data_IF_815062897978
#
_entry.id   IF_815062897978
#
_cell.length_a   1.000
_cell.length_b   1.000
_cell.length_c   1.000
_cell.angle_alpha   90.00
_cell.angle_beta   90.00
_cell.angle_gamma   90.00
#
_symmetry.space_group_name_H-M   'P 1'
#
loop_
_entity.id
_entity.type
_entity.pdbx_description
1 polymer ?
#
# COMPACT_ATOMS: atom_id res chain seq x y z
N UNK A 1 -2.18 -13.62 36.41
CA UNK A 1 -0.18 -13.46 36.39
C UNK A 1 0.25 -12.07 36.56
N UNK A 2 0.76 -11.50 37.64
CA UNK A 2 1.12 -10.35 37.55
C UNK A 2 2.02 -9.89 36.62
N UNK A 3 2.21 -9.37 35.82
CA UNK A 3 3.33 -9.14 34.99
C UNK A 3 4.50 -7.43 35.84
N UNK A 4 5.08 -8.31 36.10
CA UNK A 4 6.54 -7.11 37.02
C UNK A 4 6.87 -6.17 36.31
N UNK A 5 6.51 -5.14 36.11
CA UNK A 5 7.28 -3.95 35.77
C UNK A 5 8.96 -3.61 36.34
N UNK A 6 10.07 -4.08 35.06
CA UNK A 6 10.88 -3.89 35.62
C UNK A 6 11.97 -2.50 35.08
N UNK A 7 12.68 -2.00 35.59
CA UNK A 7 12.90 -0.62 35.63
C UNK A 7 14.54 -0.92 34.52
N UNK A 8 14.51 -2.02 34.54
CA UNK A 8 15.98 -2.06 33.65
C UNK A 8 16.44 -3.92 33.53
N UNK A 9 17.76 -3.69 32.98
CA UNK A 9 18.27 -5.36 32.58
C UNK A 9 18.71 -5.43 33.98
N UNK A 10 18.82 -6.44 34.77
CA UNK A 10 19.05 -7.09 35.85
C UNK A 10 20.39 -7.84 35.44
N UNK A 11 21.01 -8.20 36.30
CA UNK A 11 22.64 -8.90 35.94
C UNK A 11 22.30 -10.78 35.35
N UNK A 12 21.41 -11.33 35.73
CA UNK A 12 20.91 -12.15 35.41
C UNK A 12 20.50 -12.37 33.63
N UNK A 13 19.77 -11.16 33.48
CA UNK A 13 19.79 -10.53 31.78
C UNK A 13 20.74 -10.51 31.06
N UNK A 14 21.93 -9.88 31.78
CA UNK A 14 23.21 -9.50 31.05
C UNK A 14 23.59 -11.33 31.33
N UNK A 15 24.03 -11.78 32.05
CA UNK A 15 24.49 -13.04 32.07
C UNK A 15 24.22 -14.06 30.96
N UNK A 16 22.80 -13.86 30.70
CA UNK A 16 21.76 -14.81 30.28
C UNK A 16 21.92 -14.17 28.07
N UNK A 17 21.97 -12.75 28.17
CA UNK A 17 21.45 -12.12 26.73
C UNK A 17 22.64 -11.44 26.40
N UNK A 18 23.88 -11.60 26.84
CA UNK A 18 24.95 -11.25 27.01
C UNK A 18 25.41 -9.21 26.99
N UNK A 19 26.22 -8.85 27.01
CA UNK A 19 26.69 -7.26 27.42
C UNK A 19 25.28 -6.48 26.76
N UNK A 20 25.41 -4.98 26.97
CA UNK A 20 24.36 -3.85 26.04
C UNK A 20 25.45 -3.42 24.78
N UNK A 21 25.06 -3.85 23.65
CA UNK A 21 24.87 -3.57 22.64
C UNK A 21 25.16 -2.43 21.57
N UNK A 22 26.14 -2.31 21.18
CA UNK A 22 26.01 -0.80 20.70
C UNK A 22 25.38 -1.17 19.37
N UNK A 23 25.13 -0.12 18.74
CA UNK A 23 24.09 0.58 17.65
C UNK A 23 24.47 -0.01 16.33
N UNK A 24 23.93 -0.11 15.89
CA UNK A 24 24.32 -1.16 14.18
C UNK A 24 24.18 0.12 13.02
N UNK A 25 24.94 0.85 12.54
CA UNK A 25 25.33 1.76 11.26
C UNK A 25 25.24 1.24 9.76
N UNK A 26 23.91 1.55 9.47
CA UNK A 26 23.72 0.67 8.02
C UNK A 26 23.67 2.19 7.33
N UNK A 27 24.74 2.25 6.04
CA UNK A 27 25.17 2.51 4.81
C UNK A 27 24.03 2.38 3.68
N UNK A 28 23.37 3.15 3.33
CA UNK A 28 22.33 2.63 2.47
C UNK A 28 22.22 3.18 1.20
N UNK A 29 21.71 2.90 0.26
CA UNK A 29 21.30 4.01 -1.17
C UNK A 29 19.65 3.54 -1.74
N UNK A 30 19.01 4.63 -2.48
CA UNK A 30 17.34 4.07 -2.86
C UNK A 30 17.45 4.01 -4.53
N UNK A 31 16.50 2.80 -4.76
CA UNK A 31 16.58 1.97 -6.00
C UNK A 31 14.62 3.07 -6.10
N UNK A 32 14.53 3.71 -7.40
CA UNK A 32 12.85 3.83 -7.58
C UNK A 32 12.67 3.44 -8.94
N UNK A 33 11.60 2.88 -8.86
CA UNK A 33 10.59 2.34 -9.71
C UNK A 33 9.42 2.98 -10.06
N UNK A 34 9.19 3.20 -11.14
CA UNK A 34 7.92 3.76 -11.78
C UNK A 34 7.45 2.76 -12.73
N UNK A 35 5.99 3.07 -12.91
CA UNK A 35 5.14 2.99 -13.81
C UNK A 35 5.32 2.99 -15.32
N UNK A 36 5.75 2.16 -16.36
CA UNK A 36 5.12 0.64 -16.05
C UNK A 36 5.74 -0.22 -15.33
N UNK A 37 6.83 -0.32 -15.17
CA UNK A 37 7.55 -0.76 -13.85
C UNK A 37 8.21 -2.18 -14.10
N UNK A 38 8.78 -1.66 -15.97
CA UNK A 38 9.06 -2.77 -16.80
C UNK A 38 10.86 -2.38 -16.91
N UNK A 39 11.43 -3.84 -15.47
CA UNK A 39 12.47 -3.56 -15.02
C UNK A 39 13.44 -4.94 -15.07
N UNK A 40 14.15 -4.96 -15.24
CA UNK A 40 14.78 -6.88 -14.82
C UNK A 40 14.63 -7.46 -14.24
N UNK A 41 14.53 -6.81 -12.90
CA UNK A 41 14.45 -7.25 -11.82
C UNK A 41 12.71 -7.25 -10.75
N UNK A 42 12.14 -6.83 -11.53
CA UNK A 42 10.61 -6.61 -11.32
C UNK A 42 9.78 -7.60 -12.22
N UNK A 43 8.76 -7.94 -11.19
CA UNK A 43 7.94 -8.84 -11.78
C UNK A 43 6.54 -8.65 -11.47
N UNK A 44 5.06 -8.32 -12.50
CA UNK A 44 4.19 -7.50 -12.07
C UNK A 44 3.29 -8.89 -12.54
N UNK A 45 2.04 -8.72 -12.04
CA UNK A 45 1.02 -9.43 -12.03
C UNK A 45 -0.52 -9.48 -12.07
N UNK A 46 -1.75 -9.80 -12.25
CA UNK A 46 -2.55 -9.45 -11.95
C UNK A 46 -3.15 -8.35 -11.45
N UNK A 47 -3.38 -7.68 -12.55
CA UNK A 47 -3.68 -6.47 -12.90
C UNK A 47 -5.03 -6.37 -13.96
N UNK A 48 -5.89 -5.21 -13.36
CA UNK A 48 -6.92 -4.85 -14.35
C UNK A 48 -6.12 -3.83 -16.31
N UNK A 49 -5.61 -2.77 -15.08
CA UNK A 49 -4.89 -1.55 -16.09
C UNK A 49 -3.69 -1.05 -16.28
N UNK A 50 -3.48 -0.77 -16.88
CA UNK A 50 -1.88 0.30 -17.11
C UNK A 50 -2.22 1.49 -17.92
N UNK A 51 -1.90 2.40 -17.03
CA UNK A 51 -2.19 3.85 -17.27
C UNK A 51 -1.02 4.60 -16.71
N UNK A 52 0.09 4.97 -17.54
CA UNK A 52 1.16 5.54 -17.47
C UNK A 52 1.29 7.22 -16.46
N UNK A 53 -0.16 7.52 -16.79
CA UNK A 53 -0.39 8.45 -15.79
C UNK A 53 -1.04 8.05 -14.75
N UNK A 54 -2.11 7.34 -14.40
CA UNK A 54 -2.14 6.62 -12.80
C UNK A 54 -1.76 5.76 -11.88
N UNK A 55 -0.84 5.10 -12.94
CA UNK A 55 -0.33 3.91 -12.10
C UNK A 55 -0.46 2.40 -12.97
N UNK A 56 0.01 1.26 -12.47
CA UNK A 56 -0.86 -0.13 -12.41
C UNK A 56 -2.13 0.01 -11.32
N UNK A 57 -3.16 -0.79 -12.08
CA UNK A 57 -4.33 -1.08 -11.06
C UNK A 57 -4.19 -2.21 -10.94
N UNK A 58 -4.21 -3.07 -9.69
CA UNK A 58 -3.63 -4.04 -9.22
C UNK A 58 -5.09 -4.73 -8.91
N UNK A 59 -5.30 -5.97 -9.17
CA UNK A 59 -6.92 -6.67 -8.49
C UNK A 59 -6.66 -6.72 -7.10
N UNK A 60 -7.25 -6.38 -6.20
CA UNK A 60 -7.39 -6.83 -4.52
C UNK A 60 -7.01 -8.07 -4.26
N UNK A 61 -6.19 -8.12 -3.37
CA UNK A 61 -5.80 -9.61 -2.57
C UNK A 61 -4.73 -10.61 -3.22
N UNK A 62 -4.77 -10.41 -4.87
CA UNK A 62 -4.29 -11.64 -5.77
C UNK A 62 -3.16 -11.00 -6.53
N UNK A 63 -3.58 -9.43 -6.85
CA UNK A 63 -2.40 -8.37 -7.50
C UNK A 63 -1.08 -8.57 -7.25
N UNK A 64 -0.21 -8.05 -7.74
CA UNK A 64 1.41 -8.39 -7.36
C UNK A 64 2.60 -7.74 -7.70
N UNK A 65 3.40 -6.76 -7.26
CA UNK A 65 4.39 -6.12 -7.60
C UNK A 65 5.93 -6.98 -7.10
N UNK A 66 6.61 -7.40 -7.33
CA UNK A 66 7.53 -8.17 -6.68
C UNK A 66 8.80 -7.69 -7.37
N UNK A 67 9.88 -7.15 -6.39
CA UNK A 67 11.10 -6.46 -6.57
C UNK A 67 12.34 -7.65 -5.95
N UNK A 68 13.27 -7.68 -7.19
CA UNK A 68 14.19 -8.68 -6.49
C UNK A 68 15.49 -7.59 -6.46
N UNK A 69 16.28 -7.31 -5.00
CA UNK A 69 17.29 -6.26 -5.39
C UNK A 69 18.38 -7.54 -4.79
N UNK A 70 19.43 -7.08 -5.47
CA UNK A 70 21.13 -8.23 -5.43
C UNK A 70 20.98 -7.51 -3.69
N UNK A 71 21.17 -6.48 -3.44
CA UNK A 71 21.37 -5.89 -1.82
C UNK A 71 19.78 -6.14 -0.61
N UNK A 72 20.40 -6.23 0.57
CA UNK A 72 19.35 -6.37 1.30
C UNK A 72 18.72 -5.25 1.59
N UNK A 73 17.36 -4.98 1.57
CA UNK A 73 16.18 -4.08 1.41
C UNK A 73 15.62 -4.13 2.92
N UNK A 74 16.01 -2.83 3.55
CA UNK A 74 15.70 -2.51 4.63
C UNK A 74 14.22 -1.98 5.11
N UNK A 75 14.22 -0.91 3.79
CA UNK A 75 12.87 -0.21 3.88
C UNK A 75 12.03 -0.08 2.06
N UNK A 76 10.85 -0.16 2.47
CA UNK A 76 9.82 0.07 0.82
C UNK A 76 8.99 1.61 1.30
N UNK A 77 9.08 2.61 0.22
CA UNK A 77 7.65 3.47 -0.02
C UNK A 77 7.00 2.33 -1.23
N UNK A 78 5.66 2.89 -0.92
CA UNK A 78 4.87 2.55 -1.83
C UNK A 78 3.85 4.13 -2.36
N UNK A 79 3.80 4.25 -3.24
CA UNK A 79 2.73 5.76 -3.82
C UNK A 79 1.42 5.32 -4.72
N UNK A 80 0.48 5.32 -4.34
CA UNK A 80 -0.22 5.27 -4.73
C UNK A 80 -1.95 5.69 -4.46
N UNK A 81 -2.73 5.06 -4.90
CA UNK A 81 -4.22 5.66 -5.08
C UNK A 81 -5.26 4.70 -4.83
N UNK A 82 -6.25 4.88 -4.11
CA UNK A 82 -7.69 3.42 -4.60
C UNK A 82 -8.48 4.59 -5.42
N UNK A 83 -9.51 3.42 -6.21
CA UNK A 83 -10.88 4.08 -6.60
C UNK A 83 -11.84 4.16 -5.51
N UNK A 84 -11.42 3.29 -4.53
CA UNK A 84 -12.53 3.71 -3.27
C UNK A 84 -12.04 3.79 -2.16
N UNK A 85 -12.64 4.28 -0.96
CA UNK A 85 -11.94 4.47 -0.18
C UNK A 85 -11.57 3.11 1.09
N UNK A 86 -10.92 3.13 1.65
CA UNK A 86 -10.44 2.05 2.78
C UNK A 86 -9.57 1.45 1.85
N UNK A 87 -8.43 2.16 1.19
CA UNK A 87 -7.27 1.29 0.40
C UNK A 87 -6.52 0.57 1.11
N UNK A 88 -5.60 0.32 1.29
CA UNK A 88 -4.08 -0.82 1.73
C UNK A 88 -3.10 -1.23 0.87
N UNK A 89 -2.26 -1.31 1.59
CA UNK A 89 -0.90 -1.64 0.86
C UNK A 89 -0.78 -2.61 1.91
N UNK A 90 -0.02 -4.21 0.91
CA UNK A 90 0.88 -5.09 1.97
C UNK A 90 2.46 -5.38 1.65
N UNK A 91 3.22 -5.02 2.64
CA UNK A 91 4.97 -5.39 1.76
C UNK A 91 4.55 -6.86 2.49
N UNK A 92 5.32 -7.95 1.42
CA UNK A 92 5.64 -9.48 1.83
C UNK A 92 7.14 -9.49 1.47
N UNK A 93 8.06 -10.42 2.83
CA UNK A 93 9.38 -10.40 2.11
C UNK A 93 9.44 -12.23 2.79
N UNK A 94 8.26 -13.23 2.36
CA UNK A 94 8.66 -14.62 2.38
C UNK A 94 9.95 -15.24 1.59
N UNK A 95 10.72 -16.07 2.66
CA UNK A 95 11.72 -16.73 1.50
C UNK A 95 11.26 -17.37 0.21
N UNK A 96 12.25 -18.29 -0.53
CA UNK A 96 11.68 -18.72 -1.83
C UNK A 96 10.45 -19.68 -1.70
N UNK A 97 9.64 -19.32 -2.38
CA UNK A 97 8.56 -20.90 -2.08
C UNK A 97 7.70 -20.77 -0.88
N UNK A 98 7.85 -19.61 0.13
CA UNK A 98 6.75 -19.33 1.30
C UNK A 98 6.03 -18.53 0.65
N UNK A 99 4.58 -18.30 1.86
CA UNK A 99 3.62 -17.73 1.14
C UNK A 99 2.69 -17.80 2.85
N UNK A 100 2.09 -17.26 3.25
CA UNK A 100 1.12 -17.28 4.21
C UNK A 100 0.17 -18.57 3.98
N UNK A 101 0.07 -19.34 3.05
CA UNK A 101 -0.71 -20.63 3.31
C UNK A 101 0.22 -21.84 3.29
N UNK A 102 1.65 -21.46 3.54
CA UNK A 102 2.46 -22.38 3.91
C UNK A 102 4.02 -22.28 4.84
N UNK A 103 3.59 -21.33 5.61
CA UNK A 103 4.74 -20.60 6.29
C UNK A 103 5.29 -21.96 7.21
N UNK A 104 6.46 -22.34 7.01
CA UNK A 104 7.44 -23.04 7.46
C UNK A 104 7.82 -23.17 8.93
N UNK A 105 7.05 -22.88 9.75
CA UNK A 105 6.91 -22.45 11.28
C UNK A 105 7.44 -21.38 11.36
N UNK A 106 7.62 -20.57 10.12
CA UNK A 106 8.08 -19.05 10.30
C UNK A 106 7.84 -17.79 10.78
N UNK A 107 7.85 -16.94 11.31
CA UNK A 107 7.15 -15.47 12.04
C UNK A 107 6.85 -15.56 10.48
N UNK A 108 5.88 -14.53 10.59
CA UNK A 108 4.87 -13.68 9.11
C UNK A 108 5.87 -12.52 8.90
N UNK A 109 6.36 -12.68 7.95
CA UNK A 109 7.30 -11.55 7.07
C UNK A 109 6.28 -10.48 6.22
N UNK A 110 5.18 -10.36 6.78
CA UNK A 110 4.20 -8.83 6.40
C UNK A 110 3.89 -7.98 6.99
N UNK A 111 3.50 -6.45 6.51
CA UNK A 111 3.27 -5.81 7.15
C UNK A 111 2.06 -5.00 6.12
N UNK A 112 0.92 -4.34 7.14
CA UNK A 112 -0.15 -3.82 6.55
C UNK A 112 0.22 -2.51 6.85
N UNK A 113 -0.59 -1.46 5.66
CA UNK A 113 -1.26 -0.29 5.83
C UNK A 113 -2.30 -0.04 5.42
N UNK A 114 -3.07 0.45 6.58
CA UNK A 114 -4.34 0.51 6.14
C UNK A 114 -5.34 1.58 5.55
N UNK A 115 -6.36 2.25 5.40
CA UNK A 115 -6.94 3.78 5.22
C UNK A 115 -6.40 4.47 4.70
N UNK A 116 -6.02 3.96 3.73
CA UNK A 116 -5.68 4.45 2.42
C UNK A 116 -6.12 5.26 1.30
N UNK A 117 -6.90 6.34 1.70
CA UNK A 117 -8.13 7.00 1.10
C UNK A 117 -7.51 8.45 0.05
N UNK A 118 -6.79 8.14 -0.31
CA UNK A 118 -6.49 9.30 -1.72
C UNK A 118 -6.64 8.60 -2.97
N UNK A 119 -7.17 9.37 -3.81
CA UNK A 119 -7.32 9.66 -5.12
C UNK A 119 -6.38 9.90 -5.94
N UNK A 120 -6.32 9.32 -7.23
CA UNK A 120 -5.36 9.58 -8.04
C UNK A 120 -5.83 11.38 -9.08
N UNK A 121 -5.04 12.00 -9.12
CA UNK A 121 -5.23 13.23 -9.08
C UNK A 121 -5.68 13.35 -10.85
N UNK A 122 -5.72 12.36 -11.64
CA UNK A 122 -6.16 12.36 -12.93
C UNK A 122 -7.52 12.68 -13.28
N UNK A 123 -7.81 12.14 -12.04
CA UNK A 123 -10.05 12.41 -12.26
C UNK A 123 -9.68 13.72 -11.99
N UNK A 124 -9.42 14.42 -11.59
CA UNK A 124 -9.55 16.24 -12.27
C UNK A 124 -9.68 15.98 -13.21
N UNK A 125 -9.19 16.03 -13.66
CA UNK A 125 -8.87 16.36 -15.59
C UNK A 125 -10.34 15.34 -15.92
N UNK A 126 -10.34 14.30 -15.63
CA UNK A 126 -11.74 13.75 -16.41
C UNK A 126 -13.05 14.30 -15.75
N UNK A 127 -13.13 14.67 -14.52
CA UNK A 127 -14.55 15.90 -13.91
C UNK A 127 -14.40 16.85 -14.88
N UNK A 128 -13.55 17.50 -15.15
CA UNK A 128 -13.55 18.81 -15.71
C UNK A 128 -13.73 19.10 -17.17
N UNK A 129 -13.30 17.96 -17.91
CA UNK A 129 -13.98 16.85 -18.97
C UNK A 129 -15.09 16.53 -19.59
N UNK A 130 -15.31 16.23 -18.08
CA UNK A 130 -16.87 15.71 -18.28
C UNK A 130 -16.71 14.27 -18.56
N UNK A 131 -15.82 13.63 -18.55
CA UNK A 131 -15.89 12.18 -19.41
C UNK A 131 -15.74 11.09 -18.04
N UNK A 132 -15.58 11.81 -16.76
CA UNK A 132 -15.72 10.54 -15.71
C UNK A 132 -16.88 9.42 -15.73
N UNK A 133 -16.77 8.28 -15.75
CA UNK A 133 -17.61 7.22 -15.93
C UNK A 133 -18.58 7.02 -15.15
N UNK A 134 -20.11 6.96 -14.88
CA UNK A 134 -20.31 7.17 -13.64
C UNK A 134 -21.03 7.87 -12.78
N UNK A 135 -20.29 9.47 -13.15
CA UNK A 135 -20.56 10.10 -12.25
C UNK A 135 -21.84 11.17 -13.08
N UNK A 136 -23.00 10.07 -12.37
CA UNK A 136 -24.45 10.81 -12.80
C UNK A 136 -24.54 11.50 -11.15
N UNK A 137 -24.72 12.48 -11.15
CA UNK A 137 -25.33 13.34 -9.88
C UNK A 137 -26.76 13.18 -9.33
N UNK A 138 -27.20 11.83 -9.90
CA UNK A 138 -28.85 11.41 -9.85
C UNK A 138 -28.92 10.92 -8.44
N UNK A 139 -27.53 10.29 -7.53
CA UNK A 139 -27.95 9.77 -6.38
C UNK A 139 -27.28 11.09 -5.45
N UNK A 140 -27.10 12.10 -5.33
CA UNK A 140 -27.09 13.30 -5.10
C UNK A 140 -27.73 14.32 -4.99
N UNK A 141 -28.43 14.56 -3.99
CA UNK A 141 -29.50 15.61 -3.64
C UNK A 141 -28.89 16.77 -4.60
N UNK A 142 -30.00 17.56 -5.61
CA UNK A 142 -29.41 18.88 -6.35
C UNK A 142 -28.72 19.65 -5.48
N UNK A 143 -29.29 19.83 -4.43
CA UNK A 143 -28.96 20.72 -3.23
C UNK A 143 -27.42 20.61 -2.17
N UNK A 144 -27.19 19.14 -2.74
CA UNK A 144 -25.65 18.74 -1.83
C UNK A 144 -24.49 19.13 -2.95
N UNK A 145 -24.78 18.70 -4.48
CA UNK A 145 -23.58 19.15 -5.23
C UNK A 145 -23.90 19.91 -6.26
N UNK A 146 -23.66 21.05 -6.52
CA UNK A 146 -24.10 22.81 -7.21
C UNK A 146 -23.18 22.29 -8.82
N UNK A 147 -22.27 21.41 -8.80
CA UNK A 147 -22.10 21.04 -10.21
C UNK A 147 -20.42 20.72 -9.87
N UNK A 148 -19.63 20.78 -11.13
CA UNK A 148 -18.36 19.84 -11.17
C UNK A 148 -17.35 21.00 -9.70
N UNK A 149 -17.29 22.16 -10.49
CA UNK A 149 -16.21 22.71 -9.24
C UNK A 149 -16.85 22.37 -7.55
N UNK A 150 -17.91 22.25 -7.44
CA UNK A 150 -18.45 22.27 -6.24
C UNK A 150 -17.55 21.18 -5.63
N UNK A 151 -18.06 19.91 -6.59
CA UNK A 151 -17.71 18.30 -6.29
C UNK A 151 -15.92 18.20 -6.23
N UNK A 152 -15.18 19.19 -6.80
CA UNK A 152 -14.01 19.51 -6.98
C UNK A 152 -13.70 19.64 -5.33
N UNK A 153 -14.34 21.15 -4.82
CA UNK A 153 -13.90 21.43 -3.78
C UNK A 153 -14.08 20.38 -2.51
N UNK A 154 -15.45 19.55 -2.61
CA UNK A 154 -15.49 18.48 -1.75
C UNK A 154 -14.30 17.58 -1.42
N UNK A 155 -14.31 16.94 -2.87
CA UNK A 155 -13.18 16.19 -2.94
C UNK A 155 -11.59 16.69 -2.50
N UNK A 156 -11.47 17.88 -2.70
CA UNK A 156 -10.46 18.69 -1.69
C UNK A 156 -9.96 18.43 -0.61
N UNK A 157 -11.44 18.71 -0.04
CA UNK A 157 -11.50 18.72 1.39
C UNK A 157 -11.45 17.48 2.00
N UNK A 158 -11.32 16.41 0.91
CA UNK A 158 -11.53 14.83 1.82
C UNK A 158 -12.75 14.34 1.50
N UNK A 159 -14.04 14.53 1.04
CA UNK A 159 -15.53 14.54 1.35
C UNK A 159 -15.91 13.55 0.23
N UNK A 160 -16.07 12.27 0.28
CA UNK A 160 -16.92 11.59 -0.54
C UNK A 160 -17.92 10.84 -0.07
N UNK A 161 -19.40 10.82 0.14
CA UNK A 161 -20.51 10.25 0.71
C UNK A 161 -19.96 9.09 2.15
N UNK A 162 -19.88 10.44 2.77
CA UNK A 162 -19.06 10.41 4.51
C UNK A 162 -17.97 9.78 4.60
N UNK A 163 -16.97 9.68 3.65
CA UNK A 163 -16.02 8.77 3.65
C UNK A 163 -15.12 10.59 3.15
N UNK A 164 -13.83 10.13 4.11
CA UNK A 164 -12.19 10.91 3.81
C UNK A 164 -11.89 10.53 2.44
N UNK A 165 -12.39 11.22 1.21
CA UNK A 165 -11.41 10.67 0.22
C UNK A 165 -10.99 12.47 -0.66
N UNK A 166 -9.32 12.12 -0.48
CA UNK A 166 -8.51 13.48 -1.08
C UNK A 166 -8.12 13.13 -2.55
N UNK A 167 -7.89 14.56 -2.97
CA UNK A 167 -7.03 14.32 -4.35
C UNK A 167 -5.55 14.30 -3.72
N UNK A 168 -5.19 13.30 -3.45
CA UNK A 168 -3.63 12.96 -3.28
C UNK A 168 -3.54 11.36 -3.46
N UNK A 169 -1.83 10.94 -3.88
CA UNK A 169 -1.28 9.46 -3.51
C UNK A 169 -1.14 9.59 -2.28
N UNK A 170 -1.89 8.02 -1.83
CA UNK A 170 -1.13 7.86 -0.68
C UNK A 170 0.24 7.44 -0.37
N UNK A 171 0.97 7.79 0.52
CA UNK A 171 2.11 6.93 0.60
C UNK A 171 2.13 5.63 1.90
N UNK A 172 2.66 4.57 1.16
CA UNK A 172 2.76 3.67 2.61
C UNK A 172 4.26 3.50 2.67
N UNK A 173 4.85 3.21 3.97
CA UNK A 173 6.20 3.26 4.44
C UNK A 173 5.88 2.04 5.26
N UNK A 174 7.15 1.12 4.56
CA UNK A 174 7.18 -0.32 5.49
C UNK A 174 8.75 0.04 5.37
N UNK A 175 9.10 -0.83 6.90
CA UNK A 175 10.33 -1.03 7.57
C UNK A 175 10.72 -2.50 7.77
N UNK A 176 11.44 -3.20 6.79
CA UNK A 176 11.43 -4.48 7.15
C UNK A 176 12.36 -4.77 8.07
N UNK A 177 12.26 -5.89 9.09
CA UNK A 177 13.58 -6.26 10.04
C UNK A 177 14.36 -7.49 9.31
N UNK A 178 15.41 -7.58 10.42
CA UNK A 178 16.47 -8.75 9.95
C UNK A 178 15.60 -9.57 10.69
N UNK A 179 16.22 -10.80 9.93
CA UNK A 179 17.58 -10.42 8.55
C UNK A 179 16.81 -10.06 7.14
N UNK A 180 17.39 -9.32 6.93
CA UNK A 180 16.74 -8.08 5.46
C UNK A 180 17.02 -9.04 4.53
N UNK A 181 15.04 -9.04 3.96
CA UNK A 181 15.17 -9.96 2.81
C UNK A 181 16.07 -9.30 1.05
N UNK A 182 15.82 -9.68 0.35
CA UNK A 182 16.51 -9.72 -1.18
C UNK A 182 15.21 -9.03 -1.93
N UNK A 183 14.01 -9.52 -1.21
CA UNK A 183 13.03 -9.78 -2.44
C UNK A 183 11.88 -9.02 -2.06
N UNK A 184 11.20 -9.22 -1.69
CA UNK A 184 10.06 -7.94 -1.09
C UNK A 184 8.96 -8.27 -2.54
N UNK A 185 7.10 -8.53 -2.03
CA UNK A 185 6.14 -8.93 -3.00
C UNK A 185 5.29 -7.61 -2.29
N UNK A 186 4.83 -6.94 -2.71
CA UNK A 186 3.91 -5.69 -2.82
C UNK A 186 2.10 -6.19 -3.10
N UNK A 187 1.26 -5.99 -2.89
CA UNK A 187 -0.49 -6.18 -2.52
C UNK A 187 -0.73 -4.92 -2.15
N UNK A 188 -1.81 -4.41 -2.95
CA UNK A 188 -2.66 -3.21 -2.95
C UNK A 188 -4.16 -3.77 -3.18
N UNK A 189 -4.99 -2.77 -2.88
CA UNK A 189 -6.71 -3.43 -2.88
C UNK A 189 -7.51 -2.33 -2.18
N UNK A 190 -8.70 -1.93 -2.40
CA UNK A 190 -9.53 -1.42 -1.18
C UNK A 190 -10.22 -2.36 -0.51
N UNK A 191 -10.89 -1.70 0.68
CA UNK A 191 -12.02 -2.61 1.15
C UNK A 191 -13.46 -1.83 1.05
N UNK A 192 -14.31 -2.22 0.12
CA UNK A 192 -16.13 -2.08 0.04
C UNK A 192 -16.38 -2.83 0.71
N UNK A 193 -17.51 -2.47 1.03
CA UNK A 193 -18.80 -3.08 2.05
C UNK A 193 -19.26 -3.95 0.61
N UNK A 194 -19.66 -4.90 0.81
CA UNK A 194 -20.79 -6.13 -0.26
C UNK A 194 -21.82 -5.41 -0.03
N UNK A 195 -22.37 -5.37 -1.63
CA UNK A 195 -23.85 -4.59 -1.20
C UNK A 195 -24.65 -6.34 -1.06
N UNK A 196 -25.33 -5.51 -0.57
CA UNK A 196 -26.21 -6.74 -0.41
C UNK A 196 -27.13 -7.42 -1.58
N UNK A 197 -26.90 -8.50 -1.32
CA UNK A 197 -28.14 -9.19 -2.71
C UNK A 197 -27.22 -9.50 -4.54
N UNK A 198 -26.39 -8.75 -4.65
CA UNK A 198 -25.64 -9.49 -5.98
C UNK A 198 -24.62 -10.04 -6.13
N UNK A 199 -24.60 -11.24 -6.69
CA UNK A 199 -23.88 -12.53 -7.37
C UNK A 199 -22.55 -11.40 -8.43
N UNK A 200 -22.50 -10.53 -8.11
CA UNK A 200 -21.09 -9.89 -8.56
C UNK A 200 -20.75 -9.33 -7.79
N UNK A 201 -19.63 -10.07 -7.28
CA UNK A 201 -18.10 -8.76 -6.52
C UNK A 201 -17.88 -7.73 -6.90
N UNK A 202 -18.51 -6.88 -6.04
CA UNK A 202 -17.68 -5.69 -6.42
C UNK A 202 -16.59 -5.83 -5.68
N UNK A 203 -15.78 -6.20 -6.73
CA UNK A 203 -14.15 -6.68 -6.74
C UNK A 203 -13.67 -5.64 -5.59
N UNK A 204 -12.91 -6.25 -4.58
CA UNK A 204 -12.19 -4.98 -3.50
C UNK A 204 -11.49 -4.32 -4.31
N UNK A 205 -12.14 -2.89 -4.05
CA UNK A 205 -12.14 -1.76 -4.92
C UNK A 205 -10.06 -1.59 -5.40
N UNK A 206 -10.44 -1.05 -6.69
CA UNK A 206 -8.93 -1.17 -7.36
C UNK A 206 -7.78 -0.78 -6.49
N UNK A 207 -6.56 -0.33 -6.44
CA UNK A 207 -5.56 0.22 -6.14
C UNK A 207 -4.82 0.15 -7.33
N UNK A 208 -4.07 1.62 -6.94
CA UNK A 208 -3.19 1.64 -8.42
C UNK A 208 -1.92 2.31 -8.30
N UNK A 209 -0.86 1.81 -8.26
CA UNK A 209 0.70 1.61 -7.84
C UNK A 209 1.28 2.44 -8.90
N UNK A 210 1.90 3.85 -7.96
CA UNK A 210 2.72 4.29 -9.23
C UNK A 210 3.81 4.73 -9.05
N UNK A 211 4.59 4.28 -7.96
CA UNK A 211 5.83 4.48 -7.63
C UNK A 211 6.13 3.56 -6.20
N UNK A 212 7.55 2.41 -6.55
CA UNK A 212 7.79 2.08 -5.35
C UNK A 212 9.21 2.52 -5.03
N UNK A 213 9.67 2.89 -3.97
CA UNK A 213 11.06 3.01 -3.76
C UNK A 213 11.65 1.25 -2.57
N UNK A 214 12.57 1.02 -2.87
CA UNK A 214 13.35 0.44 -2.32
C UNK A 214 14.80 1.30 -1.75
N UNK A 215 14.77 1.02 0.30
CA UNK A 215 16.13 1.58 0.28
C UNK A 215 17.09 0.14 0.89
N UNK A 216 18.27 -0.08 0.20
CA UNK A 216 18.90 -0.92 0.18
C UNK A 216 20.49 -0.72 1.15
N UNK A 217 20.57 -1.74 1.42
CA UNK A 217 22.28 -1.94 2.25
C UNK A 217 23.34 -1.53 0.86
N UNK A 218 23.69 -0.11 1.50
CA UNK A 218 25.10 -0.25 0.26
C UNK A 218 26.33 -0.85 0.27
#
# INVERSE_FOLDING_TARGET
>A
MELTLMKGFTEEHIQRFGPVKEYEVLSTERHVYTTPFMYQNVEVGNFYEIDPTKGIEFKADDGFLTIKEEKPIVAVTVVGSGCAPRGYNICEWWAEGENIDNMKDQLVKRQRVDNLNGTHPSIWSQLLMGTFPGLTFNDIAPEEMKGAVDCLKKLSLGYYEGYYMGFYENTAYFRVGPPYPRKITIRCGCKVPEDPGTSIERYPGDYAIRVVETTVVR
#
